data_IF_818476851415
#
_entry.id   IF_818476851415
#
_cell.length_a   1.000
_cell.length_b   1.000
_cell.length_c   1.000
_cell.angle_alpha   90.00
_cell.angle_beta   90.00
_cell.angle_gamma   90.00
#
_symmetry.space_group_name_H-M   'P 1'
#
loop_
_entity.id
_entity.type
_entity.pdbx_description
1 polymer ?
#
# COMPACT_ATOMS: atom_id res chain seq x y z
N UNK A 1 14.93 -24.60 -5.31
CA UNK A 1 15.49 -24.21 -4.69
C UNK A 1 15.63 -22.17 -4.87
N UNK A 2 16.61 -21.63 -5.77
CA UNK A 2 16.30 -20.64 -6.46
C UNK A 2 14.95 -19.74 -6.19
N UNK A 3 13.62 -20.55 -7.05
CA UNK A 3 12.64 -20.01 -6.60
C UNK A 3 12.29 -19.36 -5.26
N UNK A 4 12.10 -20.16 -4.30
CA UNK A 4 11.83 -20.14 -3.19
C UNK A 4 12.74 -18.64 -2.16
N UNK A 5 13.52 -18.73 -2.72
CA UNK A 5 14.58 -17.50 -2.39
C UNK A 5 14.42 -16.29 -2.49
N UNK A 6 13.35 -16.44 -3.93
CA UNK A 6 13.51 -14.91 -4.80
C UNK A 6 11.57 -14.40 -4.17
N UNK A 7 11.13 -15.41 -4.00
CA UNK A 7 9.59 -15.18 -3.72
C UNK A 7 9.48 -14.65 -1.99
N UNK A 8 10.75 -15.13 -1.39
CA UNK A 8 10.61 -15.03 0.42
C UNK A 8 11.08 -13.21 0.06
N UNK A 9 12.47 -13.52 -0.69
CA UNK A 9 13.05 -11.55 -0.44
C UNK A 9 11.62 -11.00 -1.23
N UNK A 10 10.84 -11.46 -2.33
CA UNK A 10 9.76 -10.32 -2.57
C UNK A 10 8.83 -10.07 -1.36
N UNK A 11 8.05 -11.00 -0.77
CA UNK A 11 7.58 -11.15 0.39
C UNK A 11 8.14 -10.11 1.43
N UNK A 12 9.02 -10.32 1.95
CA UNK A 12 9.81 -9.47 2.90
C UNK A 12 9.98 -8.23 2.20
N UNK A 13 10.02 -7.73 0.95
CA UNK A 13 10.54 -6.33 0.52
C UNK A 13 8.78 -5.33 0.57
N UNK A 14 7.74 -6.19 0.24
CA UNK A 14 6.28 -5.77 -0.12
C UNK A 14 5.88 -5.63 1.56
N UNK A 15 6.19 -6.34 2.07
CA UNK A 15 5.85 -6.27 3.77
C UNK A 15 6.78 -5.31 4.47
N UNK A 16 7.79 -4.94 3.78
CA UNK A 16 8.53 -3.88 4.82
C UNK A 16 7.71 -2.24 3.77
N UNK A 17 7.43 -2.30 2.63
CA UNK A 17 6.98 -0.80 2.15
C UNK A 17 5.61 -0.82 2.80
N UNK A 18 4.71 -1.75 2.85
CA UNK A 18 3.49 -1.58 3.41
C UNK A 18 3.52 -0.86 5.34
N UNK A 19 4.94 -1.48 5.88
CA UNK A 19 4.79 -0.86 7.12
C UNK A 19 5.78 0.45 7.06
N UNK A 20 6.34 0.59 5.79
CA UNK A 20 6.85 1.97 5.62
C UNK A 20 5.23 2.83 5.16
N UNK A 21 4.32 2.68 4.47
CA UNK A 21 3.34 3.82 4.42
C UNK A 21 3.07 3.63 5.76
N UNK A 22 3.09 2.78 6.56
CA UNK A 22 2.35 3.06 7.61
C UNK A 22 2.80 3.89 8.65
N UNK A 23 3.99 3.78 8.45
CA UNK A 23 4.97 5.24 9.45
C UNK A 23 4.97 6.26 8.64
N UNK A 24 4.98 6.69 7.41
CA UNK A 24 4.74 7.62 6.69
C UNK A 24 3.42 8.41 7.26
N UNK A 25 2.13 7.79 7.22
CA UNK A 25 0.81 7.91 7.96
C UNK A 25 0.76 8.53 9.07
N UNK A 26 1.75 8.17 10.20
CA UNK A 26 1.98 8.73 11.34
C UNK A 26 3.25 9.31 11.73
N UNK A 27 3.59 9.73 10.94
CA UNK A 27 4.59 10.67 11.10
C UNK A 27 4.07 12.29 10.45
N UNK A 28 2.64 12.10 9.72
CA UNK A 28 2.36 12.63 9.04
C UNK A 28 3.08 13.20 7.79
N UNK A 29 3.34 12.48 6.58
CA UNK A 29 4.20 12.79 5.50
C UNK A 29 2.55 13.62 4.69
N UNK A 30 3.05 13.97 3.96
CA UNK A 30 1.69 15.52 3.00
C UNK A 30 1.55 13.73 1.92
N UNK A 31 0.01 13.98 1.58
CA UNK A 31 -1.24 13.13 1.39
C UNK A 31 -0.19 12.81 -0.30
N UNK A 32 0.46 14.07 -0.76
CA UNK A 32 0.92 13.68 -2.51
C UNK A 32 2.27 12.38 -2.27
N UNK A 33 2.92 12.88 -0.92
CA UNK A 33 4.06 11.23 -0.73
C UNK A 33 3.52 9.87 -0.68
N UNK A 34 1.95 9.79 0.30
CA UNK A 34 0.68 8.94 0.85
C UNK A 34 0.29 7.85 -0.51
N UNK A 35 -0.13 8.84 -1.76
CA UNK A 35 -0.28 8.17 -2.97
C UNK A 35 0.57 8.16 -3.55
N UNK A 36 1.63 8.25 -4.36
CA UNK A 36 2.59 7.58 -4.86
C UNK A 36 3.25 6.28 -4.55
N UNK A 37 3.52 6.71 -3.04
CA UNK A 37 3.79 4.90 -2.60
C UNK A 37 2.50 4.06 -2.38
N UNK A 38 1.57 4.43 -1.98
CA UNK A 38 0.28 3.18 -2.80
C UNK A 38 0.10 3.08 -3.89
N UNK A 39 0.24 3.83 -5.09
CA UNK A 39 0.47 3.98 -6.38
C UNK A 39 1.58 2.69 -7.17
N UNK A 40 2.57 2.81 -6.28
CA UNK A 40 3.89 2.33 -6.53
C UNK A 40 3.47 0.41 -5.77
N UNK A 41 3.52 0.42 -4.91
CA UNK A 41 3.12 -0.66 -3.87
C UNK A 41 2.03 -1.59 -4.82
N UNK A 42 0.85 -1.12 -4.99
CA UNK A 42 -0.06 -1.40 -5.92
C UNK A 42 0.27 -1.97 -7.30
N UNK A 43 0.64 -1.50 -8.04
CA UNK A 43 1.63 -1.44 -9.11
C UNK A 43 2.37 -3.19 -9.20
N UNK A 44 3.19 -2.75 -8.04
CA UNK A 44 4.32 -4.39 -7.45
C UNK A 44 3.58 -5.41 -7.25
N UNK A 45 2.51 -5.08 -6.16
CA UNK A 45 1.98 -6.49 -6.24
C UNK A 45 0.79 -7.19 -6.60
N UNK A 46 0.23 -6.55 -8.06
CA UNK A 46 -0.78 -7.19 -9.32
C UNK A 46 0.06 -7.56 -9.96
N UNK A 47 1.32 -7.65 -10.39
CA UNK A 47 2.25 -8.09 -10.97
C UNK A 47 2.54 -9.73 -10.12
N UNK A 48 2.35 -10.26 -9.19
CA UNK A 48 2.43 -11.43 -8.50
C UNK A 48 1.82 -12.36 -9.17
N UNK A 49 0.85 -12.56 -9.11
CA UNK A 49 -0.38 -13.99 -9.45
C UNK A 49 -1.91 -13.27 -9.09
N UNK A 50 -2.55 -13.87 -9.65
CA UNK A 50 -4.15 -13.65 -9.50
C UNK A 50 -5.08 -12.81 -8.41
N UNK A 51 -4.36 -13.26 -7.03
CA UNK A 51 -4.70 -12.89 -5.42
C UNK A 51 -3.79 -11.62 -5.60
N UNK A 52 -2.62 -11.37 -6.22
CA UNK A 52 -1.81 -10.24 -6.17
C UNK A 52 -2.79 -9.34 -7.01
N UNK A 53 -3.21 -9.66 -7.93
CA UNK A 53 -3.75 -9.02 -8.53
C UNK A 53 -5.25 -7.83 -8.47
N UNK A 54 -5.79 -8.76 -7.49
CA UNK A 54 -7.33 -8.66 -6.68
C UNK A 54 -6.67 -7.41 -5.52
N UNK A 55 -5.66 -7.82 -4.87
CA UNK A 55 -4.95 -7.00 -4.19
C UNK A 55 -4.38 -5.34 -4.70
N UNK A 56 -3.74 -5.97 -5.20
CA UNK A 56 -3.13 -4.12 -6.19
C UNK A 56 -4.64 -3.52 -6.82
N UNK A 57 -6.08 -4.16 -7.10
CA UNK A 57 -6.58 -3.40 -7.88
C UNK A 57 -7.25 -2.63 -6.32
N UNK A 58 -7.51 -3.43 -5.53
CA UNK A 58 -7.97 -2.62 -4.00
C UNK A 58 -7.53 -1.57 -3.43
N UNK A 59 -5.74 -1.20 -3.89
CA UNK A 59 -5.51 -0.52 -3.10
C UNK A 59 -5.10 0.42 -4.31
N UNK A 60 -5.44 0.49 -5.73
CA UNK A 60 -6.11 1.21 -6.66
C UNK A 60 -6.99 2.19 -6.61
N UNK A 61 -7.86 1.46 -6.04
CA UNK A 61 -9.26 2.06 -5.45
C UNK A 61 -9.33 2.92 -4.57
N UNK A 62 -8.22 2.73 -3.00
CA UNK A 62 -7.78 3.25 -2.53
C UNK A 62 -7.05 4.87 -2.54
N UNK A 63 -6.18 4.39 -3.54
CA UNK A 63 -5.65 5.49 -4.54
C UNK A 63 -6.70 6.45 -4.85
N UNK A 64 -7.35 6.17 -6.33
CA UNK A 64 -8.09 7.17 -6.26
C UNK A 64 -9.22 7.33 -5.76
N UNK A 65 -9.53 6.95 -4.63
CA UNK A 65 -10.64 7.26 -3.62
C UNK A 65 -9.78 9.20 -2.93
N UNK A 66 -8.53 8.71 -2.19
CA UNK A 66 -7.76 9.80 -1.51
C UNK A 66 -7.85 10.41 -2.78
N UNK A 67 -7.25 10.28 -3.88
CA UNK A 67 -6.67 11.27 -5.24
C UNK A 67 -7.41 12.26 -5.57
N UNK A 68 -8.79 12.11 -5.87
CA UNK A 68 -10.12 12.64 -5.82
C UNK A 68 -10.43 13.41 -5.08
N UNK A 69 -9.90 13.47 -3.49
CA UNK A 69 -10.50 14.14 -2.43
C UNK A 69 -9.42 15.04 -2.37
N UNK A 70 -7.98 14.44 -2.73
CA UNK A 70 -6.95 15.13 -1.94
C UNK A 70 -6.27 16.03 -3.86
N UNK A 71 -7.01 16.13 -4.63
CA UNK A 71 -6.17 16.52 -6.18
C UNK A 71 -5.75 17.92 -5.79
N UNK A 72 -6.73 18.91 -5.39
CA UNK A 72 -6.21 20.37 -5.12
C UNK A 72 -5.31 20.56 -3.74
N UNK A 73 -4.86 19.75 -3.03
CA UNK A 73 -4.56 20.18 -1.77
C UNK A 73 -3.20 19.06 -1.86
N UNK A 74 -2.38 18.13 -2.30
CA UNK A 74 -1.50 17.19 -1.94
C UNK A 74 -0.40 17.41 -1.03
N UNK A 75 0.05 18.51 -0.77
CA UNK A 75 0.79 19.04 0.09
C UNK A 75 -0.30 18.82 1.96
N UNK A 76 -1.24 18.53 1.42
CA UNK A 76 -2.25 18.19 3.20
C UNK A 76 -1.69 17.12 3.63
N UNK A 77 -2.19 16.86 4.97
CA UNK A 77 -2.00 15.61 5.73
C UNK A 77 -3.71 14.98 5.48
N UNK A 78 -3.87 13.64 6.25
CA UNK A 78 -4.93 12.77 6.06
C UNK A 78 -5.68 13.38 7.51
N UNK A 79 -6.65 13.29 7.49
CA UNK A 79 -7.48 13.75 8.90
C UNK A 79 -7.42 12.16 9.82
N UNK A 80 -7.13 12.32 10.88
CA UNK A 80 -6.81 11.38 12.23
C UNK A 80 -8.13 9.81 11.80
N UNK A 81 -9.05 10.49 11.14
CA UNK A 81 -9.94 9.31 11.29
C UNK A 81 -9.70 8.71 9.59
N UNK A 82 -8.93 9.78 8.63
CA UNK A 82 -8.49 8.68 7.71
C UNK A 82 -7.43 8.36 7.30
N UNK A 83 -6.22 8.80 8.47
CA UNK A 83 -5.20 7.85 8.97
C UNK A 83 -5.67 6.33 9.62
N UNK A 84 -6.45 6.30 10.30
CA UNK A 84 -6.79 4.94 10.65
C UNK A 84 -7.12 4.58 10.06
N UNK A 85 -8.37 4.82 8.71
CA UNK A 85 -8.84 3.94 8.39
C UNK A 85 -7.85 3.34 6.95
N UNK A 86 -7.14 4.25 6.61
CA UNK A 86 -5.81 3.78 5.80
C UNK A 86 -4.81 2.49 6.06
N UNK A 87 -4.72 2.83 7.86
CA UNK A 87 -3.62 2.56 8.22
C UNK A 87 -4.33 1.14 8.84
N UNK A 88 -5.49 0.73 8.91
CA UNK A 88 -6.56 -0.33 9.28
C UNK A 88 -6.40 -1.18 7.99
N UNK A 89 -6.59 -0.53 7.25
CA UNK A 89 -6.71 -1.48 5.43
C UNK A 89 -5.44 -1.89 5.05
N UNK A 90 -3.92 -0.96 5.10
CA UNK A 90 -2.98 -1.27 5.44
C UNK A 90 -2.49 -2.91 6.01
N UNK A 91 -2.71 -2.37 6.81
CA UNK A 91 -2.79 -3.86 8.24
C UNK A 91 -3.51 -4.96 7.58
N UNK A 92 -4.37 -4.65 7.35
CA UNK A 92 -5.11 -6.28 5.99
C UNK A 92 -4.54 -6.68 5.12
N UNK A 93 -3.75 -5.48 4.89
CA UNK A 93 -3.14 -5.54 3.10
C UNK A 93 -1.75 -7.31 3.44
N UNK A 94 -1.66 -6.94 4.80
CA UNK A 94 -0.11 -7.30 5.18
C UNK A 94 -0.39 -8.52 6.12
N UNK A 95 -1.72 -9.06 6.06
CA UNK A 95 -2.31 -10.29 6.92
C UNK A 95 -2.41 -10.97 5.26
N UNK A 96 -2.96 -10.91 4.56
CA UNK A 96 -3.24 -11.32 2.84
C UNK A 96 -1.89 -11.54 2.81
N UNK A 97 -0.75 -11.05 2.22
CA UNK A 97 0.45 -11.05 1.83
C UNK A 97 0.93 -12.23 1.97
N UNK A 98 0.96 -13.34 2.82
CA UNK A 98 1.30 -14.71 3.40
C UNK A 98 0.58 -15.56 2.09
N UNK A 99 -0.56 -15.23 2.08
CA UNK A 99 -1.58 -16.19 0.83
C UNK A 99 -1.32 -15.59 -0.52
N UNK A 100 -0.35 -14.60 -1.02
CA UNK A 100 -0.04 -14.41 -2.06
C UNK A 100 1.07 -15.12 -2.78
N UNK A 101 2.07 -15.72 -1.82
CA UNK A 101 3.37 -16.00 -2.32
C UNK A 101 3.16 -17.53 -1.45
#
# INVERSE_FOLDING_TARGET
MLEKNADDALFTNMKYLMFELINLIEIKIDVGYILEEIEEIALEVRKLNSKGERLGDEMKEVYKTLHSKYRNKLASFLSPRESNQITGKIKNWIQILPSIF
#
